data_IF_996621404943
#
_entry.id   IF_996621404943
#
_cell.length_a   1.000
_cell.length_b   1.000
_cell.length_c   1.000
_cell.angle_alpha   90.00
_cell.angle_beta   90.00
_cell.angle_gamma   90.00
#
_symmetry.space_group_name_H-M   'P 1'
#
loop_
_entity.id
_entity.type
_entity.pdbx_description
1 polymer ?
#
# COMPACT_ATOMS: atom_id res chain seq x y z
N UNK A 1 17.72 4.79 25.39
CA UNK A 1 17.79 4.10 24.13
C UNK A 1 16.54 4.68 23.69
N UNK A 2 17.02 6.02 23.00
CA UNK A 2 15.55 6.33 21.93
C UNK A 2 15.42 5.27 20.57
N UNK A 3 13.95 5.62 20.65
CA UNK A 3 13.30 4.79 19.73
C UNK A 3 13.45 5.42 18.47
N UNK A 4 13.51 4.88 17.46
CA UNK A 4 13.47 5.78 16.14
C UNK A 4 12.56 4.95 15.47
N UNK A 5 11.31 5.29 14.97
CA UNK A 5 10.41 5.00 14.10
C UNK A 5 10.85 5.16 12.79
N UNK A 6 10.58 3.25 12.10
CA UNK A 6 11.07 3.28 10.70
C UNK A 6 9.83 2.76 9.65
N UNK A 7 9.52 3.59 8.59
CA UNK A 7 8.62 3.11 7.63
C UNK A 7 8.82 1.77 7.36
N UNK A 8 8.18 0.41 7.24
CA UNK A 8 8.09 -0.25 6.24
C UNK A 8 7.10 -0.03 5.29
N UNK A 9 7.87 -0.37 3.99
CA UNK A 9 6.45 -0.78 2.84
C UNK A 9 6.29 -2.17 2.35
N UNK A 10 4.90 -2.41 2.57
CA UNK A 10 4.53 -3.96 2.42
C UNK A 10 3.22 -4.10 1.22
N UNK A 11 3.38 -5.11 0.28
CA UNK A 11 2.59 -5.46 -0.16
C UNK A 11 1.85 -6.94 -0.15
N UNK A 12 0.98 -7.19 -0.13
CA UNK A 12 0.40 -8.40 0.33
C UNK A 12 -0.27 -8.93 -1.09
N UNK A 13 0.18 -9.97 -1.97
CA UNK A 13 -0.68 -10.53 -2.57
C UNK A 13 -2.28 -11.45 -1.74
N UNK A 14 -3.59 -11.21 -2.70
CA UNK A 14 -4.12 -12.38 -2.25
C UNK A 14 -4.79 -13.00 -3.37
N UNK A 15 -4.47 -14.58 -3.68
CA UNK A 15 -4.45 -15.44 -4.48
C UNK A 15 -6.51 -16.18 -4.42
N UNK A 16 -6.92 -16.19 -5.73
CA UNK A 16 -8.12 -16.62 -5.62
C UNK A 16 -9.07 -17.78 -4.82
N UNK A 17 -7.85 -18.48 -4.25
CA UNK A 17 -8.51 -18.94 -3.20
C UNK A 17 -8.61 -17.87 -1.53
N UNK A 18 -8.20 -16.87 -1.73
CA UNK A 18 -8.05 -16.00 -0.88
C UNK A 18 -6.76 -16.31 -0.05
N UNK A 19 -5.77 -17.14 -0.25
CA UNK A 19 -4.91 -16.96 0.66
C UNK A 19 -3.83 -15.51 0.02
N UNK A 20 -3.50 -15.33 1.56
CA UNK A 20 -2.33 -13.87 2.00
C UNK A 20 -1.28 -14.43 1.41
N UNK A 21 -0.38 -13.75 0.37
CA UNK A 21 0.99 -14.14 0.34
C UNK A 21 2.07 -12.59 0.84
N UNK A 22 2.80 -12.38 1.37
CA UNK A 22 3.68 -11.28 1.62
C UNK A 22 4.63 -11.62 0.36
N UNK A 23 4.15 -10.77 -0.57
CA UNK A 23 4.91 -10.10 -1.95
C UNK A 23 6.25 -9.49 -1.84
N UNK A 24 6.45 -8.21 -0.91
CA UNK A 24 7.36 -7.56 -0.55
C UNK A 24 7.60 -6.76 0.99
N UNK A 25 8.49 -6.30 1.66
CA UNK A 25 8.98 -5.84 2.85
C UNK A 25 10.16 -4.96 2.68
N UNK A 26 9.74 -3.57 2.60
CA UNK A 26 11.10 -3.05 2.45
C UNK A 26 11.15 -1.54 3.26
N UNK A 27 12.53 -1.06 3.73
CA UNK A 27 12.54 0.28 4.08
C UNK A 27 12.59 0.89 3.03
N UNK A 28 12.10 1.94 2.65
CA UNK A 28 12.69 2.45 1.87
C UNK A 28 12.96 4.29 2.47
N UNK A 29 13.20 4.45 3.37
CA UNK A 29 13.30 6.06 3.97
C UNK A 29 12.27 6.93 3.83
N UNK A 30 11.34 6.34 3.25
CA UNK A 30 9.84 6.71 3.32
C UNK A 30 8.96 6.90 2.31
N UNK A 31 7.84 7.34 1.99
CA UNK A 31 6.61 7.07 0.90
C UNK A 31 6.08 7.82 -0.17
N UNK A 32 7.51 8.32 -1.10
CA UNK A 32 7.60 8.76 -2.12
C UNK A 32 6.76 8.10 -2.97
N UNK A 33 6.18 8.80 -4.23
CA UNK A 33 6.32 7.38 -5.63
C UNK A 33 7.21 6.71 -5.76
N UNK A 34 8.18 7.22 -6.30
CA UNK A 34 9.72 6.60 -6.56
C UNK A 34 9.93 5.36 -5.91
N UNK A 35 9.62 5.65 -4.32
CA UNK A 35 9.96 4.38 -3.08
C UNK A 35 8.65 3.35 -3.47
N UNK A 36 7.62 3.82 -3.61
CA UNK A 36 6.49 2.72 -3.84
C UNK A 36 6.99 2.33 -5.71
N UNK A 37 7.13 3.11 -6.60
CA UNK A 37 7.44 2.61 -8.19
C UNK A 37 8.37 1.35 -8.35
N UNK A 38 9.77 1.99 -7.27
CA UNK A 38 10.67 0.72 -7.15
C UNK A 38 10.07 -0.75 -6.54
N UNK A 39 9.09 -0.78 -5.59
CA UNK A 39 8.70 -2.10 -4.97
C UNK A 39 7.55 -2.58 -6.10
N UNK A 40 7.39 -1.92 -6.74
CA UNK A 40 5.89 -2.32 -7.55
C UNK A 40 6.96 -2.28 -9.42
N UNK A 41 8.21 -2.07 -9.77
CA UNK A 41 8.65 -2.52 -10.57
C UNK A 41 8.99 -3.60 -10.51
N UNK A 42 9.89 -3.64 -9.17
CA UNK A 42 10.36 -4.88 -9.02
C UNK A 42 9.57 -6.38 -8.70
N UNK A 43 8.30 -6.08 -8.25
CA UNK A 43 7.08 -6.99 -8.19
C UNK A 43 6.96 -7.58 -9.93
N UNK A 44 6.53 -6.90 -10.80
CA UNK A 44 6.99 -7.02 -11.92
C UNK A 44 7.91 -7.53 -12.66
N UNK A 45 9.59 -7.47 -12.33
CA UNK A 45 10.40 -7.84 -12.76
C UNK A 45 10.21 -9.47 -12.51
N UNK A 46 9.68 -9.80 -11.42
CA UNK A 46 9.34 -11.14 -10.52
C UNK A 46 7.92 -11.73 -11.32
N UNK A 47 7.55 -11.19 -12.31
CA UNK A 47 6.21 -11.99 -12.87
C UNK A 47 4.79 -11.32 -12.17
N UNK A 48 5.19 -10.23 -11.08
CA UNK A 48 3.54 -9.91 -10.85
C UNK A 48 2.76 -9.12 -11.90
N UNK A 49 1.64 -9.50 -12.89
CA UNK A 49 0.85 -9.23 -13.47
C UNK A 49 -0.02 -8.06 -13.21
N UNK A 50 -0.55 -7.03 -14.07
CA UNK A 50 -1.53 -6.31 -13.10
C UNK A 50 -2.40 -7.10 -12.93
N UNK A 51 -2.96 -6.30 -11.28
CA UNK A 51 -4.43 -6.62 -10.62
C UNK A 51 -5.31 -6.60 -11.21
N UNK A 52 -6.13 -6.82 -10.77
CA UNK A 52 -7.83 -7.12 -11.07
C UNK A 52 -7.94 -5.71 -10.19
N UNK A 53 -7.62 -5.57 -8.92
CA UNK A 53 -8.36 -5.11 -7.62
C UNK A 53 -7.11 -4.29 -6.58
N UNK A 54 -6.82 -3.43 -6.67
CA UNK A 54 -6.08 -3.22 -5.46
C UNK A 54 -6.47 -2.46 -3.98
N UNK A 55 -6.19 -2.69 -2.67
CA UNK A 55 -6.76 -2.41 -1.53
C UNK A 55 -4.99 -1.44 -0.85
N UNK A 56 -5.03 0.07 -0.61
CA UNK A 56 -4.63 0.76 -0.07
C UNK A 56 -4.78 1.58 0.65
N UNK A 57 -3.76 1.63 1.67
CA UNK A 57 -4.15 2.52 2.67
C UNK A 57 -4.14 4.31 2.20
N UNK A 58 -3.98 4.24 0.95
CA UNK A 58 -4.45 5.79 0.08
C UNK A 58 -3.00 6.98 0.60
N UNK A 59 -2.14 6.40 0.77
CA UNK A 59 -1.17 7.38 0.69
C UNK A 59 -0.47 8.21 -0.52
N UNK A 60 -0.21 9.08 -0.80
CA UNK A 60 -0.13 10.24 -2.16
C UNK A 60 0.68 8.92 -2.97
N UNK A 61 1.61 8.87 -2.61
CA UNK A 61 3.01 8.18 -3.37
C UNK A 61 2.58 7.08 -3.75
N UNK A 62 1.51 5.83 -3.06
CA UNK A 62 1.54 5.00 -3.74
C UNK A 62 0.34 5.04 -4.58
N UNK A 63 -0.48 5.61 -4.32
CA UNK A 63 -1.32 6.31 -5.15
C UNK A 63 -0.77 7.02 -6.77
N UNK A 64 -0.25 7.42 -6.67
CA UNK A 64 0.55 8.12 -8.06
C UNK A 64 1.41 7.19 -9.14
N UNK A 65 2.23 6.03 -7.83
CA UNK A 65 2.75 4.84 -8.52
C UNK A 65 1.87 4.15 -8.82
N UNK A 66 0.67 3.83 -8.51
CA UNK A 66 0.13 2.78 -8.68
C UNK A 66 -0.74 3.51 -10.75
N UNK A 67 -1.03 4.89 -10.34
CA UNK A 67 -1.94 5.44 -11.59
C UNK A 67 -0.36 5.32 -12.54
N UNK A 68 0.53 5.79 -12.30
CA UNK A 68 1.73 5.84 -13.06
C UNK A 68 1.87 3.82 -14.10
N UNK A 69 1.48 3.04 -13.07
CA UNK A 69 2.44 2.05 -13.85
C UNK A 69 1.16 0.63 -14.12
N UNK A 70 -0.65 1.27 -13.57
CA UNK A 70 -1.36 0.57 -14.07
C UNK A 70 -2.55 1.32 -13.93
N UNK A 71 -2.80 2.18 -15.33
CA UNK A 71 -3.82 3.40 -15.42
C UNK A 71 -4.87 2.36 -15.36
N UNK A 72 -6.05 2.91 -14.97
CA UNK A 72 -7.50 2.53 -14.67
C UNK A 72 -7.57 1.22 -13.71
N UNK A 73 -6.91 0.81 -13.06
CA UNK A 73 -6.83 -0.63 -11.84
C UNK A 73 -8.21 -0.37 -11.20
N UNK A 74 -9.68 -0.66 -10.75
CA UNK A 74 -10.17 -0.42 -9.69
C UNK A 74 -8.99 -0.28 -7.93
N UNK A 75 -9.19 1.12 -7.27
CA UNK A 75 -8.91 1.13 -6.08
C UNK A 75 -9.45 1.58 -5.04
N UNK A 76 -9.37 0.30 -3.79
CA UNK A 76 -10.55 0.95 -2.66
C UNK A 76 -9.11 1.16 -1.49
N UNK A 77 -10.05 2.47 -0.84
CA UNK A 77 -9.01 2.56 0.17
C UNK A 77 -9.34 1.72 1.43
N UNK A 78 -8.54 0.98 1.77
CA UNK A 78 -8.99 0.05 3.43
C UNK A 78 -9.52 0.50 4.37
N UNK A 79 -10.54 0.18 4.39
CA UNK A 79 -11.60 0.16 5.51
C UNK A 79 -11.14 0.51 7.03
N UNK A 80 -10.09 -0.81 7.19
CA UNK A 80 -9.14 -0.83 8.33
C UNK A 80 -8.58 0.78 8.98
N UNK A 81 -7.75 0.67 8.03
CA UNK A 81 -7.05 2.37 7.86
C UNK A 81 -8.00 3.61 8.30
N UNK A 82 -9.09 3.63 7.44
CA UNK A 82 -9.96 4.53 7.33
C UNK A 82 -10.76 4.84 8.62
N UNK A 83 -11.06 3.62 8.90
CA UNK A 83 -11.49 3.46 10.63
C UNK A 83 -10.82 3.93 11.59
N UNK A 84 -9.75 3.41 11.74
CA UNK A 84 -8.65 3.53 12.40
C UNK A 84 -8.77 5.59 12.72
N UNK A 85 -8.38 5.44 11.25
CA UNK A 85 -7.47 6.96 11.54
C UNK A 85 -9.56 7.96 11.92
N UNK A 86 -10.46 7.46 11.32
CA UNK A 86 -11.67 8.17 12.24
C UNK A 86 -12.03 8.01 13.43
N UNK A 87 -11.34 7.01 13.83
CA UNK A 87 -11.60 6.65 15.52
C UNK A 87 -10.79 7.40 16.46
N UNK A 88 -9.45 7.98 15.89
CA UNK A 88 -8.28 8.74 16.04
C UNK A 88 -8.68 10.04 16.24
N UNK A 89 -9.28 10.75 15.42
CA UNK A 89 -9.48 12.01 15.42
C UNK A 89 -11.05 12.82 15.17
N UNK A 90 -11.96 11.76 15.24
CA UNK A 90 -13.27 12.42 15.61
C UNK A 90 -13.44 12.50 17.24
N UNK A 91 -14.32 13.56 17.47
CA UNK A 91 -14.57 13.60 18.90
C UNK A 91 -15.21 13.23 19.45
N UNK A 92 -14.79 12.53 20.63
CA UNK A 92 -15.87 11.16 21.46
C UNK A 92 -17.16 12.08 22.00
N UNK A 93 -17.23 12.94 21.32
CA UNK A 93 -18.92 13.38 21.33
C UNK A 93 -19.95 14.88 20.10
N UNK A 94 -20.44 13.97 19.55
CA UNK A 94 -20.67 15.53 18.67
C UNK A 94 -21.50 16.65 19.18
#
# INVERSE_FOLDING_TARGET
RKATSISLLVVIGVRADGQKILLSVKNMGGETAEAWRAILDDLVGRGLRRPEFLIVDGAPGLDRAIAALWDGVPVQRCTVHKHRNLLAHAPERL
#
